data_IF_684371163121
#
_entry.id   IF_684371163121
#
_cell.length_a   1.000
_cell.length_b   1.000
_cell.length_c   1.000
_cell.angle_alpha   90.00
_cell.angle_beta   90.00
_cell.angle_gamma   90.00
#
_symmetry.space_group_name_H-M   'P 1'
#
loop_
_entity.id
_entity.type
_entity.pdbx_description
1 polymer ?
#
# COMPACT_ATOMS: atom_id res chain seq x y z
N UNK A 1 56.33 5.67 -0.56
CA UNK A 1 57.20 6.55 -1.63
C UNK A 1 56.35 7.41 -2.03
N UNK A 2 56.08 8.56 -1.49
CA UNK A 2 56.06 10.10 -2.13
C UNK A 2 53.89 10.17 -2.81
N UNK A 3 53.10 10.69 -2.50
CA UNK A 3 53.08 12.39 -2.62
C UNK A 3 51.55 12.60 -3.25
N UNK A 4 50.31 12.93 -2.93
CA UNK A 4 50.02 14.07 -2.53
C UNK A 4 50.20 14.64 -3.94
N UNK A 5 48.30 15.44 -4.15
CA UNK A 5 48.19 16.86 -4.33
C UNK A 5 47.07 17.32 -4.57
N UNK A 6 46.29 17.68 -3.32
CA UNK A 6 44.98 18.77 -3.80
C UNK A 6 45.17 19.91 -4.58
N UNK A 7 44.25 20.35 -5.25
CA UNK A 7 43.57 21.91 -5.24
C UNK A 7 42.32 22.23 -5.52
N UNK A 8 42.19 23.14 -4.51
CA UNK A 8 40.60 23.95 -3.93
C UNK A 8 40.86 25.03 -5.09
N UNK A 9 39.78 25.39 -5.84
CA UNK A 9 39.67 26.64 -6.26
C UNK A 9 38.17 27.20 -6.44
N UNK A 10 38.06 28.06 -5.06
CA UNK A 10 37.23 28.99 -5.29
C UNK A 10 36.86 30.45 -5.59
N UNK A 11 36.03 31.38 -5.76
CA UNK A 11 36.18 32.52 -6.61
C UNK A 11 34.59 32.52 -7.80
N UNK A 12 33.95 33.81 -7.27
CA UNK A 12 33.32 35.30 -6.79
C UNK A 12 32.26 35.32 -7.12
N UNK A 13 31.47 35.84 -6.29
CA UNK A 13 30.10 36.69 -6.42
C UNK A 13 30.44 37.97 -7.78
N UNK A 14 29.27 38.40 -8.18
CA UNK A 14 29.02 39.79 -8.51
C UNK A 14 27.53 40.12 -8.50
N UNK A 15 27.28 41.00 -7.55
CA UNK A 15 26.21 41.21 -7.20
C UNK A 15 25.91 42.81 -8.65
N UNK A 16 24.54 42.93 -8.97
CA UNK A 16 23.84 43.82 -9.71
C UNK A 16 22.65 44.19 -9.23
N UNK A 17 22.62 45.52 -8.30
CA UNK A 17 21.59 45.91 -8.38
C UNK A 17 20.99 47.28 -9.24
N UNK A 18 20.58 47.33 -9.92
CA UNK A 18 20.06 49.04 -10.25
C UNK A 18 18.69 49.21 -10.37
N UNK A 19 17.79 49.73 -9.55
CA UNK A 19 17.10 50.59 -9.24
C UNK A 19 16.39 52.04 -10.57
N UNK A 20 15.17 52.48 -9.57
CA UNK A 20 14.05 53.59 -10.51
C UNK A 20 13.35 53.39 -11.51
N UNK A 21 12.27 53.66 -12.19
CA UNK A 21 11.54 54.65 -10.90
C UNK A 21 9.84 54.91 -11.92
N UNK A 22 8.86 55.06 -11.17
CA UNK A 22 7.79 56.27 -10.84
C UNK A 22 6.99 56.49 -12.35
N UNK A 23 5.65 56.24 -12.16
CA UNK A 23 5.01 57.20 -11.68
C UNK A 23 3.31 56.98 -11.81
N UNK A 24 2.79 57.03 -10.28
CA UNK A 24 1.05 57.32 -10.68
C UNK A 24 0.17 57.27 -12.02
N UNK A 25 -0.59 56.76 -12.21
CA UNK A 25 -1.87 56.96 -12.29
C UNK A 25 -2.86 56.76 -12.03
N UNK A 26 -3.59 56.74 -10.91
CA UNK A 26 -5.58 56.62 -10.64
C UNK A 26 -6.30 56.64 -11.51
N UNK A 27 -7.29 55.65 -11.61
CA UNK A 27 -8.89 55.91 -12.24
C UNK A 27 -9.31 54.30 -11.19
N UNK A 28 -10.83 54.79 -10.63
CA UNK A 28 -11.85 53.87 -10.22
C UNK A 28 -12.00 52.98 -10.84
N UNK A 29 -12.63 51.88 -10.85
CA UNK A 29 -14.33 51.43 -10.56
C UNK A 29 -14.50 50.02 -10.51
N UNK A 30 -15.23 49.44 -9.14
CA UNK A 30 -15.94 48.62 -9.46
C UNK A 30 -15.75 47.34 -9.02
N UNK A 31 -16.05 47.19 -7.71
CA UNK A 31 -16.08 45.42 -6.85
C UNK A 31 -16.80 44.65 -7.89
N UNK A 32 -16.61 43.51 -8.43
CA UNK A 32 -17.34 42.67 -8.45
C UNK A 32 -16.88 41.49 -8.12
N UNK A 33 -17.37 41.01 -6.60
CA UNK A 33 -16.97 39.62 -5.92
C UNK A 33 -17.18 38.65 -6.89
N UNK A 34 -16.36 37.69 -7.51
CA UNK A 34 -16.28 36.58 -7.35
C UNK A 34 -16.19 35.58 -6.39
N UNK A 35 -16.76 34.65 -6.18
CA UNK A 35 -17.05 33.73 -5.42
C UNK A 35 -15.87 33.16 -5.53
N UNK A 36 -14.91 32.08 -4.26
CA UNK A 36 -13.85 31.33 -5.21
C UNK A 36 -15.08 30.22 -6.04
N UNK A 37 -14.23 29.50 -7.13
CA UNK A 37 -14.58 28.59 -7.79
C UNK A 37 -14.34 27.36 -6.59
N UNK A 38 -14.97 26.68 -6.60
CA UNK A 38 -14.92 25.30 -5.31
C UNK A 38 -14.53 24.51 -6.86
N UNK A 39 -13.28 23.68 -6.71
CA UNK A 39 -11.96 22.74 -7.07
C UNK A 39 -12.84 21.66 -7.14
N UNK A 40 -13.96 21.05 -7.78
CA UNK A 40 -14.58 19.46 -7.88
C UNK A 40 -13.59 19.25 -8.20
N UNK A 41 -12.83 18.13 -7.58
CA UNK A 41 -12.35 17.06 -7.65
C UNK A 41 -13.12 16.20 -8.94
N UNK A 42 -11.83 15.52 -9.71
CA UNK A 42 -12.51 15.16 -10.91
C UNK A 42 -12.86 13.43 -10.60
N UNK A 43 -14.54 13.58 -10.74
CA UNK A 43 -14.84 12.50 -10.17
C UNK A 43 -14.48 11.22 -10.72
N UNK A 44 -14.44 9.83 -10.26
CA UNK A 44 -13.99 8.70 -10.94
C UNK A 44 -15.15 8.44 -11.55
N UNK A 45 -14.35 8.54 -13.44
CA UNK A 45 -15.75 8.10 -14.22
C UNK A 45 -16.42 7.07 -13.96
N UNK A 46 -17.10 7.10 -14.31
CA UNK A 46 -19.24 6.00 -14.07
C UNK A 46 -18.60 4.72 -14.84
N UNK A 47 -17.91 3.77 -14.65
CA UNK A 47 -17.54 2.86 -15.67
C UNK A 47 -19.06 2.15 -16.08
N UNK A 48 -20.11 2.37 -15.05
CA UNK A 48 -21.17 1.73 -15.48
C UNK A 48 -21.88 2.22 -16.96
N UNK A 49 -21.42 3.25 -17.61
CA UNK A 49 -21.94 4.06 -18.67
C UNK A 49 -21.31 3.97 -19.80
N UNK A 50 -19.72 3.85 -19.95
CA UNK A 50 -19.08 3.76 -21.46
C UNK A 50 -19.12 2.56 -21.82
N UNK A 51 -19.55 3.00 -23.25
CA UNK A 51 -19.73 1.95 -24.23
C UNK A 51 -18.39 0.51 -24.50
N UNK A 52 -17.62 -0.18 -24.18
CA UNK A 52 -16.46 -0.66 -24.50
C UNK A 52 -16.98 -1.98 -25.32
N UNK A 53 -17.73 -2.06 -26.60
CA UNK A 53 -18.75 -2.85 -27.30
C UNK A 53 -17.37 -2.92 -28.64
N UNK A 54 -16.50 -1.20 -29.16
CA UNK A 54 -15.29 -1.18 -29.61
C UNK A 54 -14.24 -1.50 -29.28
N UNK A 55 -13.91 -2.05 -28.03
CA UNK A 55 -12.82 -1.91 -27.46
C UNK A 55 -11.70 -2.50 -27.97
N UNK A 56 -11.61 -3.54 -28.57
CA UNK A 56 -10.99 -4.60 -29.30
C UNK A 56 -10.23 -3.75 -30.29
N UNK A 57 -10.81 -2.67 -30.86
CA UNK A 57 -10.22 -1.36 -31.98
C UNK A 57 -9.17 -0.47 -31.99
N UNK A 58 -9.33 -0.32 -30.22
CA UNK A 58 -8.50 0.65 -29.69
C UNK A 58 -6.94 0.66 -29.85
N UNK A 59 -5.69 1.59 -29.77
CA UNK A 59 -4.74 1.08 -30.02
C UNK A 59 -4.56 0.44 -29.09
N UNK A 60 -3.17 -0.55 -29.26
CA UNK A 60 -2.88 -1.72 -28.34
C UNK A 60 -1.84 -0.79 -27.21
N UNK A 61 -2.40 -1.10 -25.87
CA UNK A 61 -1.55 -0.84 -24.97
C UNK A 61 -0.58 -2.12 -24.08
N UNK A 62 0.58 -1.87 -23.99
CA UNK A 62 0.78 -3.20 -23.22
C UNK A 62 1.90 -2.11 -21.54
N UNK A 63 1.01 -2.53 -20.75
CA UNK A 63 1.18 -2.21 -18.96
C UNK A 63 1.90 -2.95 -18.49
N UNK A 64 3.00 -2.15 -17.42
CA UNK A 64 3.93 -3.32 -16.70
C UNK A 64 3.23 -2.93 -15.45
N UNK A 65 3.50 -4.28 -14.97
CA UNK A 65 2.45 -4.34 -13.38
C UNK A 65 3.54 -4.57 -12.20
N UNK A 66 3.90 -4.07 -11.03
CA UNK A 66 5.17 -5.02 -10.23
C UNK A 66 4.42 -5.16 -9.21
N UNK A 67 4.48 -6.71 -8.97
CA UNK A 67 4.41 -6.76 -7.77
C UNK A 67 5.67 -8.04 -6.86
N UNK A 68 5.37 -7.78 -5.66
CA UNK A 68 6.80 -8.07 -4.54
C UNK A 68 6.73 -9.23 -4.37
N UNK A 69 5.63 -9.91 -4.56
CA UNK A 69 5.41 -11.30 -4.07
C UNK A 69 5.14 -12.46 -5.59
N UNK A 70 5.77 -13.28 -4.82
CA UNK A 70 5.86 -14.76 -5.82
C UNK A 70 3.96 -14.31 -6.52
N UNK A 71 4.08 -15.41 -7.46
CA UNK A 71 2.52 -15.49 -8.48
C UNK A 71 1.86 -16.48 -7.53
N UNK A 72 2.19 -17.44 -6.72
CA UNK A 72 1.84 -17.93 -6.14
C UNK A 72 0.70 -17.55 -4.91
N UNK A 73 1.06 -16.81 -3.85
CA UNK A 73 0.54 -15.86 -3.08
C UNK A 73 -0.75 -15.58 -3.53
N UNK A 74 -1.59 -15.38 -2.69
CA UNK A 74 -3.16 -14.78 -2.62
C UNK A 74 -3.09 -13.26 -3.30
N UNK A 75 -2.33 -12.73 -3.65
CA UNK A 75 -1.85 -11.48 -4.18
C UNK A 75 -1.53 -11.21 -5.78
N UNK A 76 -0.47 -12.33 -5.97
CA UNK A 76 0.20 -12.67 -7.18
C UNK A 76 -0.85 -13.48 -7.78
N UNK A 77 -1.99 -14.38 -7.25
CA UNK A 77 -2.97 -14.83 -8.11
C UNK A 77 -4.10 -13.84 -8.14
N UNK A 78 -4.33 -12.98 -7.57
CA UNK A 78 -4.87 -12.28 -8.19
C UNK A 78 -4.53 -10.44 -8.78
N UNK A 79 -3.39 -10.66 -8.76
CA UNK A 79 -2.92 -10.07 -9.91
C UNK A 79 -2.92 -10.43 -11.52
N UNK A 80 -2.84 -12.01 -11.20
CA UNK A 80 -3.07 -12.55 -12.66
C UNK A 80 -4.45 -12.74 -13.59
N UNK A 81 -5.62 -12.88 -11.76
CA UNK A 81 -6.82 -13.16 -12.13
C UNK A 81 -7.23 -11.20 -13.29
N UNK A 82 -6.91 -10.74 -12.03
CA UNK A 82 -6.88 -9.11 -12.79
C UNK A 82 -6.58 -9.13 -14.58
N UNK A 83 -4.95 -9.73 -14.67
CA UNK A 83 -4.20 -9.66 -16.17
C UNK A 83 -5.32 -10.01 -16.74
N UNK A 84 -5.97 -11.45 -16.71
CA UNK A 84 -6.40 -12.53 -17.71
C UNK A 84 -8.04 -11.72 -18.04
N UNK A 85 -8.36 -10.80 -17.01
CA UNK A 85 -9.62 -10.30 -17.44
C UNK A 85 -9.43 -9.38 -18.25
N UNK A 86 -8.90 -7.94 -17.63
CA UNK A 86 -8.10 -7.08 -18.45
C UNK A 86 -8.07 -7.59 -20.26
N UNK A 87 -7.11 -8.91 -20.44
CA UNK A 87 -6.75 -9.16 -21.56
C UNK A 87 -8.38 -9.70 -22.33
N UNK A 88 -9.18 -10.34 -21.27
CA UNK A 88 -10.70 -10.90 -22.18
C UNK A 88 -10.98 -9.52 -22.59
N UNK A 89 -11.66 -8.87 -21.82
CA UNK A 89 -12.58 -7.74 -21.64
C UNK A 89 -12.13 -6.79 -22.67
N UNK A 90 -10.66 -6.52 -22.61
CA UNK A 90 -10.72 -5.51 -24.17
C UNK A 90 -10.38 -5.99 -25.38
N UNK A 91 -10.43 -7.42 -25.32
CA UNK A 91 -10.09 -7.84 -26.74
C UNK A 91 -9.11 -8.27 -26.78
N UNK A 92 -7.86 -7.77 -26.41
CA UNK A 92 -6.23 -7.72 -26.96
C UNK A 92 -5.87 -6.27 -26.85
N UNK A 93 -6.71 -5.50 -26.93
CA UNK A 93 -6.45 -3.92 -26.99
C UNK A 93 -5.60 -3.75 -25.65
N UNK A 94 -5.53 -4.03 -24.64
CA UNK A 94 -4.80 -3.68 -23.66
C UNK A 94 -4.16 -5.46 -22.97
N UNK A 95 -2.51 -5.63 -22.81
CA UNK A 95 -2.00 -6.44 -22.68
C UNK A 95 -1.25 -6.22 -21.25
N UNK A 96 -1.35 -6.96 -20.12
CA UNK A 96 -0.83 -6.73 -18.68
C UNK A 96 0.86 -7.69 -18.97
N UNK A 97 2.24 -6.83 -18.58
CA UNK A 97 3.51 -7.56 -18.30
C UNK A 97 3.25 -7.74 -16.57
N UNK A 98 3.04 -9.03 -16.11
CA UNK A 98 3.61 -8.77 -14.39
C UNK A 98 4.82 -8.93 -14.21
N UNK A 99 5.62 -8.46 -13.56
CA UNK A 99 6.84 -8.49 -12.76
C UNK A 99 6.53 -8.73 -11.07
N UNK A 100 6.54 -10.24 -11.14
CA UNK A 100 6.65 -10.73 -10.00
C UNK A 100 7.86 -11.14 -9.14
N UNK A 101 7.54 -11.10 -7.73
CA UNK A 101 8.78 -11.75 -7.05
C UNK A 101 9.84 -10.20 -6.74
N UNK A 102 9.25 -9.25 -6.67
CA UNK A 102 10.48 -7.77 -6.48
C UNK A 102 11.02 -7.80 -7.34
N UNK A 103 11.50 -8.69 -8.57
CA UNK A 103 12.15 -7.91 -9.48
C UNK A 103 12.58 -6.71 -10.21
N UNK A 104 11.00 -5.73 -9.94
CA UNK A 104 11.33 -4.35 -10.21
C UNK A 104 12.21 -3.21 -8.58
N UNK A 105 12.06 -3.60 -7.96
CA UNK A 105 12.51 -3.05 -6.50
C UNK A 105 11.66 -3.84 -5.24
N UNK A 106 11.95 -3.28 -4.52
CA UNK A 106 10.97 -2.91 -3.26
C UNK A 106 9.31 -2.41 -3.18
N UNK A 107 8.54 -2.68 -2.38
CA UNK A 107 7.05 -1.65 -3.10
C UNK A 107 7.60 0.17 -2.94
N UNK A 108 8.85 0.81 -1.96
CA UNK A 108 9.07 1.64 -1.67
C UNK A 108 9.77 1.86 -3.27
N UNK A 109 11.08 1.29 -3.56
CA UNK A 109 11.39 1.92 -4.75
C UNK A 109 10.26 1.73 -6.05
N UNK A 110 9.47 0.73 -6.12
CA UNK A 110 8.36 0.91 -7.21
C UNK A 110 7.66 1.89 -7.38
N UNK A 111 6.96 2.42 -5.79
CA UNK A 111 6.31 3.68 -5.92
C UNK A 111 7.44 4.96 -6.11
N UNK A 112 8.55 4.71 -5.81
CA UNK A 112 9.89 6.31 -5.54
C UNK A 112 9.26 6.62 -7.38
N UNK A 113 9.91 5.02 -7.83
CA UNK A 113 9.81 5.56 -9.30
C UNK A 113 8.76 5.69 -10.29
N UNK A 114 7.14 5.34 -9.51
CA UNK A 114 6.32 5.65 -9.90
C UNK A 114 5.76 7.27 -10.33
N UNK A 115 6.07 8.16 -8.75
CA UNK A 115 5.85 9.12 -8.20
C UNK A 115 6.55 10.08 -9.01
N UNK A 116 7.66 9.62 -8.80
CA UNK A 116 9.20 10.37 -9.61
C UNK A 116 8.90 10.33 -10.89
N UNK A 117 8.16 9.71 -11.77
CA UNK A 117 7.06 10.24 -13.22
C UNK A 117 8.37 9.27 -13.85
N UNK A 118 9.16 8.05 -13.29
CA UNK A 118 9.56 7.02 -14.40
C UNK A 118 8.25 6.51 -15.38
N UNK A 119 8.14 6.45 -16.57
CA UNK A 119 7.25 5.67 -17.11
C UNK A 119 7.54 4.04 -17.91
N UNK A 120 8.40 3.30 -16.53
CA UNK A 120 8.87 1.87 -16.54
C UNK A 120 7.70 1.15 -16.05
N UNK A 121 7.22 1.63 -14.97
CA UNK A 121 6.35 0.87 -14.68
C UNK A 121 5.28 1.78 -14.18
N UNK A 122 3.74 1.07 -14.26
CA UNK A 122 2.41 1.44 -15.18
C UNK A 122 1.76 1.04 -14.02
N UNK A 123 1.62 -0.03 -13.62
CA UNK A 123 0.69 -0.50 -12.41
C UNK A 123 1.33 -1.28 -11.28
N UNK A 124 1.19 -1.34 -10.17
CA UNK A 124 1.90 -1.88 -8.95
C UNK A 124 0.57 -2.29 -7.72
N UNK A 125 0.76 -3.23 -7.24
CA UNK A 125 -0.47 -3.43 -6.13
C UNK A 125 0.65 -3.33 -5.02
N UNK A 126 0.20 -2.44 -4.39
CA UNK A 126 1.01 -1.66 -2.71
C UNK A 126 0.14 -2.54 -1.54
N UNK A 127 0.94 -2.40 -0.51
CA UNK A 127 -0.01 -2.28 0.68
C UNK A 127 -1.11 -0.87 0.54
N UNK A 128 -1.95 -1.02 1.21
CA UNK A 128 -2.72 -0.10 0.93
C UNK A 128 -2.41 1.10 1.63
N UNK A 129 -1.39 0.70 2.99
CA UNK A 129 -1.44 1.88 3.61
C UNK A 129 0.25 2.56 3.30
N UNK A 130 1.10 1.88 2.06
CA UNK A 130 2.18 2.12 1.77
C UNK A 130 2.21 3.89 1.02
N UNK A 131 0.67 4.54 1.09
CA UNK A 131 0.70 5.71 0.59
C UNK A 131 1.00 6.75 1.88
N UNK A 132 1.59 6.35 3.40
CA UNK A 132 1.07 6.88 4.19
C UNK A 132 2.60 7.92 3.76
N UNK A 133 3.15 6.90 3.81
CA UNK A 133 4.97 7.22 3.73
C UNK A 133 4.69 8.75 2.33
N UNK A 134 4.04 8.60 1.50
CA UNK A 134 3.99 9.91 0.74
C UNK A 134 2.76 10.92 0.92
N UNK A 135 2.78 10.94 2.47
CA UNK A 135 1.54 12.38 2.96
C UNK A 135 -0.22 11.61 2.97
N UNK A 136 -0.49 10.27 2.87
CA UNK A 136 -1.71 9.80 2.76
C UNK A 136 -2.46 9.70 4.00
N UNK A 137 -3.61 10.31 4.67
CA UNK A 137 -3.69 10.32 5.72
C UNK A 137 -5.23 9.26 6.04
N UNK A 138 -5.95 9.17 4.66
CA UNK A 138 -7.15 8.09 4.98
C UNK A 138 -6.25 6.69 5.02
N UNK A 139 -5.86 6.60 3.76
CA UNK A 139 -4.51 5.09 3.51
C UNK A 139 -3.91 4.76 4.91
N UNK A 140 -3.58 5.94 5.65
CA UNK A 140 -3.33 5.59 7.08
C UNK A 140 -4.36 4.83 7.89
N UNK A 141 -5.61 5.21 8.02
CA UNK A 141 -6.54 4.34 8.91
C UNK A 141 -6.79 3.59 8.87
N UNK A 142 -6.12 2.68 7.52
CA UNK A 142 -6.26 0.83 6.99
C UNK A 142 -5.23 0.46 7.73
N UNK A 143 -4.07 0.59 8.24
CA UNK A 143 -2.91 0.06 9.01
C UNK A 143 -3.41 0.18 10.49
N UNK A 144 -4.49 0.70 10.78
CA UNK A 144 -4.39 0.95 12.45
C UNK A 144 -4.96 -0.24 13.19
N UNK A 145 -3.80 -0.47 14.15
CA UNK A 145 -4.05 -2.02 14.60
C UNK A 145 -5.39 -2.26 14.92
N UNK A 146 -6.27 -3.37 15.35
CA UNK A 146 -7.39 -3.93 15.78
C UNK A 146 -8.37 -3.18 14.81
N UNK A 147 -8.30 -2.41 13.86
CA UNK A 147 -9.72 -1.63 13.07
C UNK A 147 -10.73 -2.82 12.45
N UNK A 148 -10.11 -3.48 11.42
CA UNK A 148 -10.52 -4.97 11.31
C UNK A 148 -11.11 -5.92 11.91
N UNK A 149 -11.99 -6.09 12.37
CA UNK A 149 -12.19 -7.01 13.57
C UNK A 149 -12.73 -8.77 12.50
N UNK A 150 -13.12 -8.33 11.33
CA UNK A 150 -13.31 -9.88 10.08
C UNK A 150 -12.28 -9.50 8.72
N UNK A 151 -12.72 -10.57 8.35
CA UNK A 151 -12.80 -10.12 6.40
C UNK A 151 -13.82 -9.93 6.62
N UNK A 152 -15.37 -9.98 6.76
CA UNK A 152 -16.15 -9.58 6.34
C UNK A 152 -16.63 -8.23 6.72
N UNK A 153 -15.68 -7.29 7.33
CA UNK A 153 -15.53 -6.09 7.81
C UNK A 153 -14.75 -5.51 6.94
N UNK A 154 -13.29 -5.83 6.60
CA UNK A 154 -13.00 -5.60 5.13
C UNK A 154 -13.34 -5.44 4.44
N UNK A 155 -14.28 -6.62 3.67
CA UNK A 155 -15.24 -6.44 2.20
C UNK A 155 -16.45 -5.59 2.64
N UNK A 156 -16.73 -5.41 3.75
CA UNK A 156 -18.00 -4.35 3.81
C UNK A 156 -17.30 -2.92 3.31
N UNK A 157 -15.56 -2.32 4.14
CA UNK A 157 -15.44 -1.45 4.00
C UNK A 157 -14.94 -1.46 2.52
N UNK A 158 -14.31 -2.19 2.02
CA UNK A 158 -14.09 -2.06 0.42
C UNK A 158 -14.74 -2.32 -0.82
N UNK A 159 -15.88 -2.50 -0.74
CA UNK A 159 -17.73 -2.28 -1.43
C UNK A 159 -18.71 -1.46 -1.04
N UNK A 160 -18.22 -0.27 0.37
CA UNK A 160 -18.38 0.67 0.47
C UNK A 160 -18.59 1.98 0.04
N UNK A 161 -19.38 2.72 -0.01
CA UNK A 161 -19.00 4.01 -0.58
C UNK A 161 -17.87 5.05 -0.23
N UNK A 162 -16.99 4.38 0.94
CA UNK A 162 -15.88 5.25 1.26
C UNK A 162 -15.01 4.58 0.73
N UNK A 163 -14.82 3.39 -0.02
CA UNK A 163 -13.66 2.65 -0.53
C UNK A 163 -13.09 4.05 -1.67
N UNK A 164 -13.96 4.59 -2.64
CA UNK A 164 -13.57 5.47 -3.74
C UNK A 164 -13.25 6.73 -3.19
N UNK A 165 -13.70 7.08 -2.28
CA UNK A 165 -12.94 8.35 -1.54
C UNK A 165 -11.29 7.97 -1.25
N UNK A 166 -10.65 6.77 -0.57
CA UNK A 166 -9.18 6.21 -0.39
C UNK A 166 -8.57 5.95 -1.79
N UNK A 167 -9.27 5.47 -2.26
CA UNK A 167 -8.44 5.25 -3.30
C UNK A 167 -8.31 6.31 -4.14
N UNK A 168 -9.31 7.43 -3.93
CA UNK A 168 -8.90 9.03 -4.88
C UNK A 168 -7.77 9.24 -4.19
N UNK A 169 -7.51 9.39 -2.79
CA UNK A 169 -6.41 10.22 -1.72
C UNK A 169 -4.99 10.66 -2.54
N UNK A 170 -4.60 9.66 -3.51
CA UNK A 170 -3.53 9.81 -4.02
C UNK A 170 -3.43 11.12 -5.25
N UNK A 171 -4.63 11.43 -5.83
CA UNK A 171 -4.88 12.36 -6.77
C UNK A 171 -5.10 13.69 -5.59
N UNK A 172 -5.91 13.27 -4.79
CA UNK A 172 -6.07 14.17 -3.96
C UNK A 172 -5.25 14.98 -3.33
N UNK A 173 -3.95 14.40 -2.86
CA UNK A 173 -2.92 14.96 -2.61
C UNK A 173 -1.64 15.10 -3.36
N UNK A 174 -2.16 15.52 -4.33
CA UNK A 174 -1.00 15.75 -6.14
C UNK A 174 -0.52 14.36 -6.23
N UNK A 175 0.01 13.24 -6.00
CA UNK A 175 0.17 12.62 -6.67
C UNK A 175 -0.37 11.88 -7.77
N UNK A 176 0.85 11.39 -8.68
CA UNK A 176 -0.26 10.85 -9.78
C UNK A 176 0.02 9.44 -10.03
N UNK A 177 -0.87 9.19 -8.96
CA UNK A 177 -1.37 7.87 -8.97
C UNK A 177 -2.91 7.63 -8.80
N UNK A 178 -3.89 6.62 -9.11
CA UNK A 178 -5.04 6.40 -9.37
C UNK A 178 -4.87 5.18 -8.55
N UNK A 179 -5.85 4.90 -7.09
CA UNK A 179 -6.46 3.49 -7.17
C UNK A 179 -7.70 3.08 -8.07
N UNK A 180 -6.95 1.69 -8.27
CA UNK A 180 -8.17 0.61 -9.38
C UNK A 180 -8.89 -0.10 -8.47
N UNK A 181 -8.30 -1.02 -7.72
CA UNK A 181 -9.26 -1.60 -6.41
C UNK A 181 -8.71 -2.65 -5.56
N UNK A 182 -9.60 -2.40 -4.92
CA UNK A 182 -8.91 -3.23 -2.98
C UNK A 182 -8.86 -4.66 -3.22
N UNK A 183 -7.67 -5.22 -2.14
CA UNK A 183 -7.36 -6.70 -1.91
C UNK A 183 -7.40 -6.79 -0.62
N UNK A 184 -7.01 -8.83 -0.53
CA UNK A 184 -6.50 -8.49 0.78
C UNK A 184 -5.67 -9.75 1.35
N UNK A 185 -4.60 -9.57 1.83
CA UNK A 185 -3.72 -10.82 1.95
C UNK A 185 -3.78 -12.30 3.39
N UNK A 186 -4.89 -11.94 4.24
CA UNK A 186 -5.16 -12.09 5.29
C UNK A 186 -4.36 -11.23 6.41
N UNK A 187 -5.12 -11.57 7.72
CA UNK A 187 -4.43 -11.19 8.63
C UNK A 187 -3.07 -11.03 8.96
N UNK A 188 -2.05 -9.62 9.18
CA UNK A 188 -1.00 -10.25 10.08
C UNK A 188 -0.90 -10.10 11.21
N UNK A 189 0.13 -11.14 11.36
CA UNK A 189 1.33 -12.19 12.60
C UNK A 189 2.45 -12.15 12.27
N UNK A 190 2.92 -11.80 14.17
CA UNK A 190 4.37 -11.46 14.59
C UNK A 190 4.87 -12.98 14.28
N UNK A 191 5.92 -12.88 13.86
CA UNK A 191 6.77 -14.55 13.74
C UNK A 191 8.18 -14.12 14.41
N UNK A 192 8.62 -15.00 14.82
CA UNK A 192 9.96 -14.93 15.67
C UNK A 192 11.07 -16.06 15.90
N UNK A 193 12.38 -15.15 15.88
CA UNK A 193 13.17 -16.79 16.02
C UNK A 193 13.43 -16.91 17.51
N UNK A 194 13.68 -16.30 18.53
CA UNK A 194 13.11 -16.81 19.72
C UNK A 194 11.59 -17.41 20.22
N UNK A 195 11.73 -18.53 20.83
CA UNK A 195 10.32 -18.48 21.57
C UNK A 195 9.48 -17.44 21.99
N UNK A 196 8.38 -16.79 21.69
CA UNK A 196 7.45 -16.00 22.25
C UNK A 196 6.27 -17.03 22.96
N UNK A 197 5.68 -16.49 24.19
CA UNK A 197 4.16 -17.23 24.75
C UNK A 197 3.00 -16.11 25.01
N UNK A 198 3.96 -14.43 24.92
CA UNK A 198 2.90 -13.64 25.24
C UNK A 198 3.43 -12.22 24.76
N UNK A 199 2.61 -11.71 25.01
CA UNK A 199 3.06 -10.03 24.49
C UNK A 199 4.32 -9.56 25.60
N UNK A 200 4.43 -9.98 27.11
CA UNK A 200 5.96 -9.91 27.60
C UNK A 200 6.67 -10.18 27.15
N UNK A 201 7.50 -11.08 26.02
CA UNK A 201 8.14 -11.75 25.46
C UNK A 201 8.41 -11.37 24.39
N UNK A 202 7.98 -10.09 23.89
CA UNK A 202 8.33 -9.45 22.46
C UNK A 202 8.76 -8.39 23.18
N UNK A 203 9.26 -7.59 24.57
CA UNK A 203 10.27 -6.53 24.76
C UNK A 203 11.62 -6.64 24.69
N UNK A 204 11.78 -5.58 24.00
CA UNK A 204 13.39 -5.61 23.24
C UNK A 204 13.74 -6.25 22.56
N UNK A 205 13.03 -7.24 21.42
CA UNK A 205 12.75 -7.57 20.58
C UNK A 205 13.23 -6.30 19.31
N UNK A 206 13.85 -6.84 18.22
CA UNK A 206 13.96 -5.83 17.11
C UNK A 206 13.13 -6.46 15.94
N UNK A 207 12.23 -6.11 15.59
CA UNK A 207 10.76 -6.63 15.43
C UNK A 207 11.41 -5.48 13.72
N UNK A 208 10.90 -6.52 12.69
CA UNK A 208 11.15 -5.98 11.46
C UNK A 208 9.53 -4.99 11.04
N UNK A 209 9.29 -4.76 10.73
CA UNK A 209 8.20 -3.64 9.83
C UNK A 209 8.40 -2.69 8.86
N UNK A 210 7.18 -2.85 7.75
CA UNK A 210 7.49 -2.06 6.35
C UNK A 210 7.58 -0.50 6.90
N UNK A 211 7.66 0.36 6.16
CA UNK A 211 8.60 2.08 6.18
C UNK A 211 6.74 2.62 6.38
N UNK A 212 6.14 2.26 7.77
CA UNK A 212 4.81 3.18 7.96
C UNK A 212 4.79 3.34 8.98
N UNK A 213 4.45 4.69 9.82
CA UNK A 213 4.61 5.28 11.55
C UNK A 213 3.64 4.11 12.56
N UNK A 214 2.25 3.97 11.66
CA UNK A 214 1.59 3.39 12.48
C UNK A 214 2.10 1.92 13.09
N UNK A 215 2.64 1.19 11.50
CA UNK A 215 3.30 0.09 12.23
C UNK A 215 4.33 -0.06 13.07
N UNK A 216 5.45 0.89 13.22
CA UNK A 216 6.27 1.61 13.90
C UNK A 216 6.03 1.79 15.40
N UNK A 217 4.98 2.56 15.35
CA UNK A 217 4.47 2.65 16.82
C UNK A 217 3.93 1.67 17.45
N UNK A 218 3.36 1.03 16.72
CA UNK A 218 2.68 -0.77 17.13
C UNK A 218 3.49 -1.74 17.78
N UNK A 219 4.99 -1.37 17.23
CA UNK A 219 6.02 -2.55 18.04
C UNK A 219 6.62 -1.69 19.16
N UNK A 220 6.78 -0.39 19.12
CA UNK A 220 7.11 0.74 20.05
C UNK A 220 5.99 -0.04 21.46
N UNK A 221 4.61 -0.02 20.90
CA UNK A 221 3.79 0.01 22.13
C UNK A 221 4.15 -1.48 22.70
N UNK A 222 4.15 -1.84 21.88
CA UNK A 222 4.16 -3.78 22.79
C UNK A 222 5.59 -3.55 23.17
N UNK A 223 6.54 -2.60 23.37
CA UNK A 223 7.55 -2.69 23.73
C UNK A 223 8.99 -3.19 22.83
N UNK A 224 8.87 -3.66 22.00
CA UNK A 224 9.71 -4.05 21.37
C UNK A 224 10.43 -2.82 19.97
N UNK A 225 11.91 -3.57 19.74
CA UNK A 225 11.99 -2.07 18.61
C UNK A 225 11.76 -2.39 17.28
N UNK A 226 11.32 -1.40 16.62
CA UNK A 226 10.79 -1.29 15.16
C UNK A 226 12.49 -1.40 14.74
N UNK A 227 12.38 -2.03 13.14
CA UNK A 227 13.24 -2.48 12.73
C UNK A 227 13.39 -2.34 11.09
N UNK A 228 13.06 -0.92 10.23
CA UNK A 228 13.02 -0.63 8.98
C UNK A 228 13.81 -1.67 7.98
N UNK A 229 13.25 -2.82 7.16
CA UNK A 229 14.01 -3.41 6.23
C UNK A 229 12.99 -3.99 5.21
N UNK A 230 13.44 -3.33 4.01
CA UNK A 230 12.90 -3.81 2.66
C UNK A 230 12.13 -5.38 2.90
N UNK A 231 11.54 -5.53 2.06
CA UNK A 231 10.45 -6.74 2.18
C UNK A 231 11.51 -8.40 1.30
N UNK A 232 12.14 -7.65 0.38
CA UNK A 232 12.96 -8.79 -0.40
C UNK A 232 14.37 -8.83 0.37
N UNK A 233 14.89 -8.08 1.62
CA UNK A 233 15.94 -8.42 2.48
C UNK A 233 15.34 -9.12 4.16
N UNK A 234 13.95 -9.31 3.89
CA UNK A 234 13.99 -9.41 5.51
C UNK A 234 14.05 -11.30 5.73
N UNK A 235 14.37 -12.44 4.63
CA UNK A 235 14.73 -13.19 4.87
C UNK A 235 15.70 -13.53 5.01
N UNK A 236 16.98 -12.53 4.98
CA UNK A 236 18.05 -12.40 4.92
C UNK A 236 18.87 -11.87 6.41
N UNK A 237 17.92 -10.73 7.13
CA UNK A 237 17.81 -9.74 7.88
C UNK A 237 17.22 -11.26 9.30
N UNK A 238 16.83 -11.93 9.33
CA UNK A 238 15.98 -12.88 9.89
C UNK A 238 17.41 -14.03 10.22
N UNK A 239 17.52 -14.61 9.05
CA UNK A 239 18.99 -15.44 9.11
C UNK A 239 20.06 -14.75 9.81
N UNK A 240 20.39 -13.61 9.67
CA UNK A 240 21.40 -13.06 10.25
C UNK A 240 21.71 -12.74 11.57
N UNK A 241 20.51 -12.49 11.87
CA UNK A 241 20.33 -11.63 13.19
C UNK A 241 19.88 -10.50 12.96
N UNK A 242 19.44 -9.94 11.86
CA UNK A 242 19.55 -8.23 11.89
C UNK A 242 18.29 -8.02 12.66
N UNK A 243 17.50 -8.39 12.91
CA UNK A 243 15.73 -8.51 13.34
C UNK A 243 15.98 -9.64 14.44
N UNK A 244 15.00 -9.72 14.80
CA UNK A 244 14.96 -11.17 15.63
C UNK A 244 13.34 -11.77 15.53
N UNK A 245 12.75 -11.35 14.38
CA UNK A 245 11.34 -11.00 14.05
C UNK A 245 10.71 -10.44 13.11
N UNK A 246 9.71 -10.42 12.73
CA UNK A 246 9.01 -9.72 11.71
C UNK A 246 7.07 -9.47 11.83
N UNK A 247 6.61 -9.26 10.88
CA UNK A 247 5.15 -9.31 10.64
C UNK A 247 4.48 -9.85 9.64
N UNK A 248 3.87 -10.82 9.08
CA UNK A 248 3.14 -10.81 7.52
C UNK A 248 1.76 -11.86 7.78
N UNK A 249 0.95 -11.84 7.15
CA UNK A 249 -0.15 -12.61 6.62
C UNK A 249 0.71 -14.20 6.62
N UNK A 250 -0.04 -14.86 7.12
CA UNK A 250 0.24 -16.46 7.00
C UNK A 250 0.80 -16.99 5.69
N UNK A 251 0.19 -16.64 4.89
CA UNK A 251 0.17 -17.36 3.20
C UNK A 251 1.85 -16.49 3.15
N UNK A 252 2.13 -15.37 3.23
CA UNK A 252 2.90 -15.36 2.66
C UNK A 252 4.44 -15.01 3.71
N UNK A 253 4.07 -15.59 5.46
CA UNK A 253 4.88 -15.74 6.33
C UNK A 253 5.73 -17.24 5.21
N UNK A 254 4.79 -18.25 5.20
CA UNK A 254 4.82 -19.68 4.22
C UNK A 254 5.24 -19.26 3.19
N UNK A 255 4.76 -18.52 1.83
CA UNK A 255 5.74 -18.50 0.65
C UNK A 255 7.03 -17.97 0.71
N UNK A 256 7.14 -17.24 1.45
CA UNK A 256 8.45 -16.70 1.87
C UNK A 256 9.40 -17.98 2.46
N UNK A 257 9.36 -18.65 3.09
CA UNK A 257 10.32 -19.24 3.49
C UNK A 257 10.47 -19.26 4.79
N UNK A 258 9.80 -17.64 5.35
CA UNK A 258 9.79 -17.20 7.14
C UNK A 258 10.53 -18.22 7.99
N UNK A 259 9.37 -19.41 8.19
CA UNK A 259 9.06 -20.58 8.78
C UNK A 259 10.52 -21.10 9.09
N UNK A 260 11.43 -20.77 7.92
CA UNK A 260 12.63 -21.67 8.16
C UNK A 260 13.50 -21.26 9.18
N UNK A 261 13.34 -20.10 9.14
CA UNK A 261 14.66 -18.80 9.95
C UNK A 261 14.01 -17.54 11.35
N UNK A 262 12.80 -18.08 11.06
CA UNK A 262 11.61 -17.46 12.08
C UNK A 262 10.43 -18.82 12.90
N UNK A 263 10.76 -19.94 13.35
CA UNK A 263 9.65 -20.71 13.32
C UNK A 263 8.79 -20.69 14.64
N UNK A 264 7.91 -19.48 15.28
CA UNK A 264 7.63 -18.88 16.19
C UNK A 264 6.47 -18.50 15.51
N UNK A 265 5.27 -18.32 15.10
CA UNK A 265 3.99 -17.64 14.68
C UNK A 265 3.13 -17.61 15.82
N UNK A 266 2.88 -16.51 16.25
CA UNK A 266 2.12 -15.19 16.95
C UNK A 266 0.61 -15.04 16.15
N UNK A 267 -0.53 -15.62 16.86
CA UNK A 267 -1.57 -15.63 16.05
C UNK A 267 -2.58 -14.24 16.43
N UNK A 268 -1.96 -13.27 16.70
CA UNK A 268 -2.44 -12.15 17.21
C UNK A 268 -3.50 -10.65 16.69
N UNK A 269 -3.11 -11.45 15.21
CA UNK A 269 -3.94 -10.51 14.06
C UNK A 269 -3.82 -8.87 14.60
N UNK A 270 -2.98 -8.59 14.57
CA UNK A 270 -2.95 -6.78 14.43
C UNK A 270 -3.29 -6.23 13.83
N UNK A 271 -3.50 -6.31 12.13
CA UNK A 271 -3.90 -5.59 11.21
C UNK A 271 -4.32 -6.61 10.07
N UNK A 272 -5.48 -6.40 9.62
CA UNK A 272 -5.51 -7.21 8.17
C UNK A 272 -4.83 -6.48 7.29
N UNK A 273 -4.28 -7.78 5.90
CA UNK A 273 -2.70 -7.18 5.08
C UNK A 273 -3.63 -6.58 4.06
N UNK A 274 -4.32 -5.40 4.31
CA UNK A 274 -5.11 -4.71 3.35
C UNK A 274 -4.40 -4.10 2.02
N UNK A 275 -4.31 -4.54 0.59
CA UNK A 275 -3.93 -4.48 -0.48
C UNK A 275 -4.78 -3.16 -1.50
N UNK A 276 -3.69 -2.76 -1.99
CA UNK A 276 -4.86 -1.76 -3.38
C UNK A 276 -3.93 -1.90 -4.65
N UNK A 277 -4.74 -1.91 -5.56
CA UNK A 277 -4.07 -2.01 -6.88
C UNK A 277 -3.58 0.10 -7.59
N UNK A 278 -2.44 0.35 -7.99
CA UNK A 278 -2.78 1.51 -8.19
C UNK A 278 -1.75 1.85 -9.94
N UNK A 279 -2.23 2.65 -10.64
CA UNK A 279 -1.64 3.14 -12.34
C UNK A 279 -1.28 4.43 -12.15
N UNK A 280 -0.41 4.54 -13.09
CA UNK A 280 0.09 5.81 -13.01
C UNK A 280 -0.48 6.56 -13.58
N UNK A 281 -0.64 8.23 -13.96
CA UNK A 281 -1.45 9.37 -14.73
C UNK A 281 -0.88 8.95 -15.63
N UNK A 282 0.53 8.60 -16.19
CA UNK A 282 1.02 8.54 -17.09
C UNK A 282 0.79 7.41 -18.47
N UNK A 283 0.22 6.16 -17.59
CA UNK A 283 -0.21 5.06 -18.34
C UNK A 283 -1.45 5.28 -18.48
N UNK A 284 -2.43 5.75 -16.99
CA UNK A 284 -3.69 5.94 -17.57
C UNK A 284 -4.43 6.86 -18.48
N UNK A 285 -3.26 8.07 -18.89
CA UNK A 285 -3.56 9.02 -19.86
C UNK A 285 -3.10 8.55 -21.26
N UNK A 286 -2.53 7.27 -21.65
CA UNK A 286 -2.72 6.69 -22.38
C UNK A 286 -3.76 6.14 -23.20
N UNK A 287 -4.25 5.65 -21.92
CA UNK A 287 -5.81 4.50 -22.14
C UNK A 287 -7.11 5.29 -23.15
N UNK A 288 -7.69 4.96 -24.16
CA UNK A 288 -9.19 6.00 -24.55
C UNK A 288 -9.98 5.08 -23.15
N UNK A 289 -11.24 6.12 -22.86
CA UNK A 289 -12.08 5.79 -21.81
C UNK A 289 -13.01 4.25 -22.09
N UNK A 290 -12.78 3.81 -23.32
CA UNK A 290 -13.09 1.79 -22.89
C UNK A 290 -12.20 1.30 -22.59
N UNK A 291 -10.87 1.32 -22.78
CA UNK A 291 -9.88 1.11 -22.31
C UNK A 291 -9.75 1.37 -20.13
N UNK A 292 -10.16 2.26 -20.25
CA UNK A 292 -10.32 2.84 -18.83
C UNK A 292 -11.30 1.98 -18.11
N UNK A 293 -12.55 1.83 -18.66
CA UNK A 293 -13.47 1.01 -18.26
C UNK A 293 -13.20 -0.07 -17.38
N UNK A 294 -12.57 -0.61 -18.60
CA UNK A 294 -12.02 -2.53 -19.20
C UNK A 294 -11.35 -2.18 -17.28
N UNK A 295 -9.87 -1.46 -17.21
CA UNK A 295 -9.53 -1.81 -15.72
C UNK A 295 -10.37 -1.46 -14.65
N UNK A 296 -11.38 -0.73 -14.80
CA UNK A 296 -12.32 -0.39 -13.42
C UNK A 296 -13.03 -2.19 -13.07
N UNK A 297 -13.87 -2.42 -14.41
CA UNK A 297 -14.74 -3.77 -14.60
C UNK A 297 -13.79 -4.78 -14.00
N UNK A 298 -12.49 -5.26 -14.13
CA UNK A 298 -11.64 -6.02 -14.11
C UNK A 298 -10.60 -5.99 -12.86
N UNK A 299 -11.05 -5.07 -12.46
CA UNK A 299 -10.42 -4.98 -11.27
C UNK A 299 -11.42 -4.99 -10.06
N UNK A 300 -12.87 -4.93 -10.00
CA UNK A 300 -14.11 -5.35 -9.43
C UNK A 300 -14.04 -6.59 -9.61
N UNK A 301 -13.81 -7.91 -10.78
CA UNK A 301 -13.44 -9.27 -11.05
C UNK A 301 -12.16 -9.72 -10.22
N UNK A 302 -11.18 -9.20 -9.93
CA UNK A 302 -10.27 -9.41 -9.54
C UNK A 302 -10.23 -9.08 -7.59
N UNK A 303 -11.17 -7.99 -7.15
CA UNK A 303 -11.49 -8.02 -5.78
C UNK A 303 -12.56 -8.43 -5.57
N UNK A 304 -13.50 -8.89 -6.63
CA UNK A 304 -14.22 -10.53 -5.61
C UNK A 304 -13.40 -11.74 -5.84
N UNK A 305 -12.85 -12.04 -6.86
CA UNK A 305 -11.55 -13.00 -7.04
C UNK A 305 -10.62 -13.50 -5.20
N UNK A 306 -10.32 -12.16 -5.08
CA UNK A 306 -9.35 -12.50 -4.10
C UNK A 306 -10.15 -12.71 -2.81
N UNK A 307 -11.13 -11.70 -2.44
CA UNK A 307 -12.21 -12.33 -1.54
C UNK A 307 -12.35 -13.46 -1.44
N UNK A 308 -12.58 -14.28 -2.79
CA UNK A 308 -13.26 -16.02 -2.38
C UNK A 308 -12.23 -16.92 -1.99
N UNK A 309 -10.60 -16.54 -3.13
CA UNK A 309 -9.53 -17.15 -2.54
C UNK A 309 -9.09 -16.96 -1.55
N UNK A 310 -8.66 -16.01 -0.45
CA UNK A 310 -8.51 -15.50 1.02
C UNK A 310 -9.65 -16.30 2.04
N UNK A 311 -10.37 -16.39 1.54
CA UNK A 311 -11.60 -17.40 2.88
C UNK A 311 -10.77 -18.87 3.07
N UNK A 312 -10.29 -19.63 2.11
CA UNK A 312 -9.92 -20.66 2.57
C UNK A 312 -8.30 -20.97 2.43
N UNK A 313 -7.09 -20.07 1.78
CA UNK A 313 -6.05 -20.55 1.55
C UNK A 313 -5.29 -20.16 3.21
N UNK A 314 -5.89 -19.64 3.73
CA UNK A 314 -5.32 -18.89 4.90
C UNK A 314 -5.03 -20.42 6.04
N UNK A 315 -6.09 -21.23 6.50
CA UNK A 315 -6.27 -22.17 6.77
C UNK A 315 -5.59 -23.38 6.81
N UNK A 316 -5.65 -23.92 5.18
CA UNK A 316 -4.65 -24.73 4.88
C UNK A 316 -3.07 -24.44 4.73
N UNK A 317 -2.75 -23.52 4.80
CA UNK A 317 -1.64 -23.13 5.04
C UNK A 317 -0.79 -22.63 6.48
N UNK A 318 -1.76 -22.82 7.38
CA UNK A 318 -1.69 -22.69 8.70
C UNK A 318 -1.55 -23.64 9.18
N UNK A 319 -2.40 -25.68 8.70
CA UNK A 319 -2.38 -26.48 8.79
C UNK A 319 -1.29 -27.45 8.47
N UNK A 320 -0.83 -26.70 7.35
CA UNK A 320 0.63 -27.47 6.74
C UNK A 320 2.34 -26.69 7.83
N UNK A 321 1.88 -25.51 7.98
CA UNK A 321 2.82 -25.09 8.78
C UNK A 321 2.91 -25.71 10.78
N UNK A 322 1.54 -26.18 10.91
CA UNK A 322 1.84 -26.32 12.09
C UNK A 322 1.98 -28.45 11.73
N UNK A 323 2.08 -28.87 10.62
CA UNK A 323 2.69 -30.32 10.20
C UNK A 323 4.09 -29.92 9.76
N UNK A 324 4.98 -29.05 9.23
CA UNK A 324 6.06 -28.97 9.06
C UNK A 324 7.11 -28.27 10.36
N UNK A 325 6.22 -28.08 11.76
CA UNK A 325 6.77 -28.46 13.03
C UNK A 325 6.91 -27.10 13.15
N UNK A 326 6.03 -25.83 12.37
CA UNK A 326 5.88 -24.74 13.39
C UNK A 326 5.36 -24.46 14.35
N UNK A 327 6.16 -23.25 14.87
CA UNK A 327 5.38 -23.47 16.52
C UNK A 327 4.65 -22.31 16.34
N UNK A 328 3.22 -22.55 16.97
CA UNK A 328 2.03 -21.92 16.56
C UNK A 328 1.16 -21.41 17.77
N UNK A 329 1.41 -20.24 17.96
CA UNK A 329 1.30 -19.46 19.62
C UNK A 329 -0.48 -18.89 18.85
N UNK A 330 -1.12 -19.81 20.05
CA UNK A 330 -2.97 -18.85 19.65
C UNK A 330 -2.73 -17.81 20.83
N UNK A 331 -3.51 -16.68 20.37
CA UNK A 331 -3.99 -15.52 21.39
C UNK A 331 -5.33 -15.60 21.39
N UNK A 332 -5.90 -16.08 22.18
CA UNK A 332 -7.10 -16.23 22.54
C UNK A 332 -8.05 -14.64 22.89
N UNK A 333 -6.84 -14.28 23.68
CA UNK A 333 -7.59 -12.60 24.22
C UNK A 333 -6.59 -11.81 23.60
N UNK A 334 -7.19 -10.67 22.67
CA UNK A 334 -6.44 -9.72 21.94
C UNK A 334 -6.33 -8.65 22.59
N UNK A 335 -7.03 -8.06 23.86
CA UNK A 335 -7.57 -6.91 24.88
C UNK A 335 -6.47 -6.43 25.12
N UNK A 336 -5.07 -7.40 25.84
CA UNK A 336 -3.85 -6.99 26.06
C UNK A 336 -3.17 -6.13 25.05
N UNK A 337 -3.14 -6.94 23.66
CA UNK A 337 -2.19 -6.69 23.21
C UNK A 337 -2.75 -4.82 22.26
N UNK A 338 -4.17 -4.95 21.88
CA UNK A 338 -4.75 -3.88 21.74
C UNK A 338 -4.86 -2.67 22.71
N UNK A 339 -4.54 -3.05 23.72
CA UNK A 339 -4.48 -1.93 24.87
C UNK A 339 -2.80 -1.41 24.89
N UNK A 340 -1.93 -2.37 24.71
CA UNK A 340 -0.47 -1.60 24.24
C UNK A 340 -0.79 -0.76 23.23
N UNK A 341 -1.52 -0.97 21.96
CA UNK A 341 -1.54 -0.01 20.99
C UNK A 341 -2.25 1.02 21.00
N UNK A 342 -3.17 1.58 22.45
CA UNK A 342 -3.67 2.74 22.27
C UNK A 342 -3.37 4.14 22.26
N UNK A 343 -2.02 4.20 22.52
CA UNK A 343 -1.59 5.48 22.03
C UNK A 343 -1.39 5.38 20.59
N UNK A 344 -1.04 5.03 19.98
CA UNK A 344 -0.63 4.65 18.59
C UNK A 344 -1.96 4.90 17.64
N UNK A 345 -3.19 4.13 17.79
CA UNK A 345 -4.16 4.32 17.33
C UNK A 345 -4.88 5.48 17.93
N UNK A 346 -4.68 6.09 18.73
CA UNK A 346 -5.06 7.79 19.45
C UNK A 346 -4.42 8.87 18.69
N UNK A 347 -3.51 8.44 18.39
CA UNK A 347 -2.34 9.71 17.93
C UNK A 347 -2.50 9.72 16.19
N UNK A 348 -2.73 8.69 15.64
CA UNK A 348 -3.05 8.50 14.35
C UNK A 348 -4.22 8.68 13.66
N UNK A 349 -5.75 8.81 14.51
CA UNK A 349 -7.03 8.59 13.99
C UNK A 349 -7.91 10.10 14.83
N UNK A 350 -6.86 10.70 15.78
CA UNK A 350 -7.96 11.70 16.01
C UNK A 350 -7.89 13.25 15.30
N UNK A 351 -7.08 13.09 14.12
CA UNK A 351 -7.16 14.37 12.53
C UNK A 351 -8.55 13.89 11.67
N UNK A 352 -8.92 12.71 12.10
CA UNK A 352 -10.00 11.81 11.09
C UNK A 352 -11.33 10.85 12.11
N UNK A 353 -11.11 11.42 12.80
CA UNK A 353 -11.83 10.99 14.16
C UNK A 353 -13.33 10.17 13.73
N UNK A 354 -14.12 10.95 13.00
CA UNK A 354 -15.53 11.24 12.15
C UNK A 354 -14.98 10.10 11.21
N UNK A 355 -14.26 9.75 10.44
CA UNK A 355 -14.16 8.88 9.15
C UNK A 355 -13.42 7.53 9.68
N UNK A 356 -12.43 7.54 10.86
CA UNK A 356 -12.16 6.29 11.58
C UNK A 356 -13.72 5.75 12.26
N UNK A 357 -14.52 6.26 12.50
CA UNK A 357 -15.68 6.25 13.14
C UNK A 357 -16.36 5.42 11.98
N UNK A 358 -16.56 5.72 11.12
CA UNK A 358 -17.61 5.48 10.05
C UNK A 358 -16.88 4.07 9.58
N UNK A 359 -15.27 4.09 9.38
CA UNK A 359 -14.79 2.23 9.21
C UNK A 359 -15.24 1.24 10.24
N UNK A 360 -15.50 1.78 11.58
CA UNK A 360 -15.36 1.08 12.65
C UNK A 360 -17.03 0.48 12.70
N UNK A 361 -18.08 1.72 11.94
CA UNK A 361 -19.53 1.10 12.21
C UNK A 361 -19.54 0.44 11.24
N UNK A 362 -19.03 0.34 10.17
CA UNK A 362 -19.38 -0.96 9.26
C UNK A 362 -19.34 -2.46 9.97
N UNK A 363 -18.58 -2.34 10.84
CA UNK A 363 -18.07 -3.55 11.72
C UNK A 363 -19.60 -4.28 12.02
N UNK A 364 -20.99 -3.69 12.07
CA UNK A 364 -22.19 -3.93 12.85
C UNK A 364 -23.01 -4.32 12.02
#
# INVERSE_FOLDING_TARGET
MKKALSLVLAMVMVLGLAACGGSSNSSSSSSSSSAPAESSAPATPDASNTDTSDVANDPHVTLVYAEVNPLDTIVGQTGSAFKEKVEELSGGSITIDIQAGGVLGSENDVLDSMVGGSNSIDISRISAFALTSYGAKKSMLLSIPYTFVSRDHWWKFANSDLAPEFLNEPQEIGLPLRGIFYGEEGFRHFFTKPEVKGIEDLKGLKLRVSNDPVMNGMVEGLGASPTVVSFGELYSALQTGVVDGAEQPIANYKSNAFDEVAPNLILDGHTLGAVQVVITDSAWNKLTPAQQAVLYEAGKYAQDFNAQLSEGAENEVLDALKAGGCNVVEVPDKAAWAAACADVISANTADQADLYQQILDLAK
#
